data_IF_176069670315
#
_entry.id   IF_176069670315
#
_cell.length_a   1.000
_cell.length_b   1.000
_cell.length_c   1.000
_cell.angle_alpha   90.00
_cell.angle_beta   90.00
_cell.angle_gamma   90.00
#
_symmetry.space_group_name_H-M   'P 1'
#
loop_
_entity.id
_entity.type
_entity.pdbx_description
1 polymer ?
#
# COMPACT_ATOMS: atom_id res chain seq x y z
N UNK A 1 -19.74 -3.16 -13.10
CA UNK A 1 -19.90 -3.65 -11.66
C UNK A 1 -19.17 -4.46 -11.28
N UNK A 2 -18.87 -6.05 -11.89
CA UNK A 2 -18.12 -6.81 -11.72
C UNK A 2 -16.79 -6.47 -11.00
N UNK A 3 -16.01 -5.38 -11.50
CA UNK A 3 -14.81 -5.19 -10.85
C UNK A 3 -14.40 -4.86 -9.50
N UNK A 4 -15.30 -4.24 -9.05
CA UNK A 4 -15.26 -3.38 -7.58
C UNK A 4 -15.75 -4.97 -6.31
N UNK A 5 -16.75 -5.32 -6.47
CA UNK A 5 -16.68 -6.88 -5.59
C UNK A 5 -15.55 -7.58 -5.43
N UNK A 6 -15.01 -7.55 -7.43
CA UNK A 6 -13.72 -8.98 -7.33
C UNK A 6 -12.49 -8.13 -6.58
N UNK A 7 -12.38 -6.92 -6.02
CA UNK A 7 -11.48 -6.21 -6.11
C UNK A 7 -11.39 -6.28 -4.31
N UNK A 8 -12.91 -6.37 -4.27
CA UNK A 8 -13.22 -6.18 -2.52
C UNK A 8 -12.32 -7.81 -1.83
N UNK A 9 -13.08 -8.66 -2.74
CA UNK A 9 -13.18 -10.35 -2.26
C UNK A 9 -11.86 -10.72 -2.46
N UNK A 10 -10.70 -10.11 -3.47
CA UNK A 10 -9.35 -9.76 -3.33
C UNK A 10 -8.70 -9.28 -2.10
N UNK A 11 -9.09 -8.32 -2.06
CA UNK A 11 -8.57 -7.58 -0.81
C UNK A 11 -8.38 -8.53 0.58
N UNK A 12 -9.59 -8.85 0.90
CA UNK A 12 -9.89 -10.12 1.93
C UNK A 12 -9.24 -11.15 2.31
N UNK A 13 -8.79 -11.78 0.64
CA UNK A 13 -8.57 -13.01 0.82
C UNK A 13 -6.58 -12.77 0.86
N UNK A 14 -6.43 -11.92 1.06
CA UNK A 14 -5.04 -11.14 0.93
C UNK A 14 -4.75 -10.95 2.32
N UNK A 15 -5.66 -10.97 3.79
CA UNK A 15 -5.78 -10.24 4.50
C UNK A 15 -4.97 -11.17 5.72
N UNK A 16 -5.38 -12.59 5.62
CA UNK A 16 -4.60 -13.64 6.46
C UNK A 16 -3.52 -13.98 6.06
N UNK A 17 -2.79 -13.37 4.78
CA UNK A 17 -1.15 -13.09 4.80
C UNK A 17 -0.38 -12.40 5.17
N UNK A 18 -1.10 -11.12 5.44
CA UNK A 18 -0.72 -9.89 5.81
C UNK A 18 -0.58 -10.28 7.16
N UNK A 19 -1.96 -10.40 7.86
CA UNK A 19 -1.84 -10.98 8.99
C UNK A 19 -0.49 -11.83 9.18
N UNK A 20 -0.36 -12.80 8.87
CA UNK A 20 1.13 -13.52 8.99
C UNK A 20 2.04 -12.76 9.01
N UNK A 21 2.31 -11.85 7.90
CA UNK A 21 3.51 -11.07 8.10
C UNK A 21 3.54 -9.83 9.33
N UNK A 22 2.57 -9.23 10.11
CA UNK A 22 2.38 -8.96 11.04
C UNK A 22 2.68 -9.87 12.27
N UNK A 23 2.09 -10.78 12.57
CA UNK A 23 2.42 -11.78 13.43
C UNK A 23 4.01 -12.43 13.30
N UNK A 24 4.06 -12.39 12.78
CA UNK A 24 5.98 -12.47 12.41
C UNK A 24 6.77 -11.16 12.90
N UNK A 25 6.18 -10.11 12.30
CA UNK A 25 6.97 -9.13 12.63
C UNK A 25 7.01 -8.59 14.22
N UNK A 26 5.63 -9.22 14.96
CA UNK A 26 5.45 -7.89 15.71
C UNK A 26 4.92 -8.96 16.66
N UNK A 27 5.63 -10.13 17.88
CA UNK A 27 4.89 -11.27 18.07
C UNK A 27 3.80 -10.67 19.30
N UNK A 28 2.79 -11.19 19.25
CA UNK A 28 1.72 -11.00 20.63
C UNK A 28 0.74 -9.41 20.74
N UNK A 29 0.56 -9.49 18.99
CA UNK A 29 -0.14 -8.23 18.85
C UNK A 29 -1.96 -9.08 18.50
N UNK A 30 -2.66 -7.60 18.43
CA UNK A 30 -3.89 -7.84 18.22
C UNK A 30 -3.99 -7.14 16.74
N UNK A 31 -4.99 -7.25 16.19
CA UNK A 31 -5.38 -7.10 14.72
C UNK A 31 -7.05 -6.43 14.49
N UNK A 32 -7.22 -5.14 14.64
CA UNK A 32 -8.35 -4.88 14.48
C UNK A 32 -8.77 -4.63 12.95
N UNK A 33 -8.85 -5.01 12.36
CA UNK A 33 -9.66 -5.07 11.08
C UNK A 33 -11.08 -4.63 10.72
N UNK A 34 -11.70 -4.40 12.04
CA UNK A 34 -13.01 -4.00 12.35
C UNK A 34 -12.84 -2.39 12.66
N UNK A 35 -11.99 -1.76 12.55
CA UNK A 35 -11.55 -0.70 13.05
C UNK A 35 -12.13 0.87 12.93
N UNK A 36 -13.29 0.41 11.53
CA UNK A 36 -14.22 0.85 11.36
C UNK A 36 -15.74 0.96 12.23
N UNK A 37 -16.04 0.59 12.66
CA UNK A 37 -17.34 -0.15 13.66
C UNK A 37 -17.27 -0.27 14.99
N UNK A 38 -16.03 0.19 15.71
CA UNK A 38 -15.44 0.21 17.38
C UNK A 38 -15.97 1.44 17.35
N UNK A 39 -15.56 2.28 18.96
CA UNK A 39 -15.75 3.18 19.63
C UNK A 39 -14.86 4.07 19.25
N UNK A 40 -13.66 3.72 18.92
CA UNK A 40 -12.26 4.09 17.98
C UNK A 40 -12.85 4.26 16.50
N UNK A 41 -13.88 3.81 16.21
CA UNK A 41 -14.24 3.95 14.77
C UNK A 41 -14.63 5.20 14.20
N UNK A 42 -14.51 6.13 14.76
CA UNK A 42 -14.21 7.54 14.29
C UNK A 42 -12.95 7.85 13.35
N UNK A 43 -11.83 7.13 13.62
CA UNK A 43 -10.80 7.28 13.58
C UNK A 43 -10.03 6.46 11.81
N UNK A 44 -11.08 5.80 11.60
CA UNK A 44 -10.27 4.96 10.31
C UNK A 44 -11.74 5.17 9.18
N UNK A 45 -11.95 6.55 8.79
CA UNK A 45 -12.73 7.01 8.09
C UNK A 45 -12.17 6.82 6.66
N UNK A 46 -12.91 6.43 5.18
CA UNK A 46 -12.12 6.05 4.27
C UNK A 46 -11.26 7.43 3.68
N UNK A 47 -11.69 8.63 4.26
CA UNK A 47 -11.19 9.96 4.13
C UNK A 47 -9.60 9.78 4.99
N UNK A 48 -9.09 8.80 5.63
CA UNK A 48 -8.33 8.69 6.25
C UNK A 48 -6.96 7.62 6.03
N UNK A 49 -7.31 6.73 5.23
CA UNK A 49 -6.76 5.96 4.33
C UNK A 49 -6.38 5.11 5.50
N UNK A 50 -7.10 4.31 6.38
CA UNK A 50 -6.47 3.39 7.02
C UNK A 50 -6.95 2.06 7.11
N UNK A 51 -6.68 0.74 6.57
CA UNK A 51 -7.37 -0.49 6.99
C UNK A 51 -7.15 -1.32 7.96
N UNK A 52 -6.72 -0.95 8.93
CA UNK A 52 -6.03 -1.98 10.13
C UNK A 52 -5.53 -1.17 10.90
N UNK A 53 -5.76 -1.71 12.50
CA UNK A 53 -4.95 -0.87 13.87
C UNK A 53 -4.65 -2.12 14.30
N UNK A 54 -2.93 -2.28 14.38
CA UNK A 54 -2.55 -2.87 14.71
C UNK A 54 -2.17 -2.75 16.42
N UNK A 55 -2.10 -3.65 17.84
CA UNK A 55 -2.15 -3.17 19.21
C UNK A 55 -0.83 -4.28 19.47
N UNK A 56 -0.22 -3.80 20.62
CA UNK A 56 0.39 -5.05 21.16
C UNK A 56 0.62 -5.02 22.65
N UNK A 57 0.17 -6.16 23.57
CA UNK A 57 0.67 -6.50 25.13
C UNK A 57 1.44 -4.71 25.87
N UNK A 58 2.37 -4.06 24.77
CA UNK A 58 2.89 -3.41 25.93
C UNK A 58 2.30 -1.88 25.58
N UNK A 59 1.42 -1.72 25.23
CA UNK A 59 0.88 -0.53 24.85
C UNK A 59 0.68 0.25 23.47
N UNK A 60 1.34 -0.09 23.04
CA UNK A 60 1.60 0.14 21.44
C UNK A 60 0.58 0.08 20.81
N UNK A 61 0.33 1.47 19.85
CA UNK A 61 -0.86 1.11 18.69
C UNK A 61 -0.26 1.32 17.13
N UNK A 62 -0.44 0.57 16.02
CA UNK A 62 -0.27 1.56 14.97
C UNK A 62 -1.47 1.33 14.03
N UNK A 63 -1.26 2.62 13.18
CA UNK A 63 -2.59 2.61 12.09
C UNK A 63 -1.59 2.18 11.18
N UNK A 64 -2.41 1.40 10.03
CA UNK A 64 -1.34 0.87 8.79
C UNK A 64 -2.79 1.19 7.81
N UNK A 65 -2.16 1.61 6.53
CA UNK A 65 -2.69 1.52 4.93
C UNK A 65 -2.28 0.21 4.76
N UNK A 66 -3.11 -0.74 3.75
CA UNK A 66 -2.95 -2.02 2.87
C UNK A 66 -3.21 -1.47 1.59
N UNK A 67 -2.18 -2.39 0.77
CA UNK A 67 -2.17 -2.31 -0.91
C UNK A 67 -1.84 -4.08 -1.31
N UNK A 68 -2.38 -4.48 -1.61
CA UNK A 68 -1.81 -5.85 -2.63
C UNK A 68 -2.07 -5.40 -3.90
N UNK A 69 -1.21 -6.08 -5.06
CA UNK A 69 -1.01 -5.95 -6.36
C UNK A 69 -1.14 -7.31 -6.72
N UNK A 70 -2.46 -7.81 -7.56
CA UNK A 70 -2.73 -8.96 -8.84
C UNK A 70 -1.36 -9.66 -8.76
N UNK A 71 -0.78 -11.09 -8.89
CA UNK A 71 0.18 -11.50 -9.18
C UNK A 71 0.74 -11.52 -10.58
N UNK A 72 -0.32 -11.17 -11.48
CA UNK A 72 -0.32 -10.54 -12.70
C UNK A 72 0.89 -9.44 -13.13
N UNK A 73 0.95 -8.06 -12.31
CA UNK A 73 1.71 -7.44 -12.30
C UNK A 73 3.19 -8.02 -12.07
N UNK A 74 2.90 -8.98 -10.79
CA UNK A 74 4.65 -9.09 -10.71
C UNK A 74 5.24 -9.97 -11.91
N UNK A 75 4.40 -10.86 -12.30
CA UNK A 75 4.64 -11.69 -13.44
C UNK A 75 5.16 -10.66 -14.74
N UNK A 76 4.90 -9.71 -14.93
CA UNK A 76 5.12 -9.30 -15.61
C UNK A 76 6.52 -8.61 -15.82
N UNK A 77 6.76 -8.15 -14.70
CA UNK A 77 7.50 -7.39 -13.99
C UNK A 77 8.76 -8.31 -14.47
N UNK A 78 8.83 -9.76 -13.65
CA UNK A 78 9.58 -10.53 -13.97
C UNK A 78 9.95 -10.49 -15.60
N UNK A 79 8.81 -11.06 -16.39
CA UNK A 79 8.95 -11.36 -17.68
C UNK A 79 10.03 -10.24 -18.42
N UNK A 80 9.61 -9.10 -18.08
CA UNK A 80 10.01 -7.68 -19.14
C UNK A 80 11.21 -7.21 -18.37
N UNK A 81 11.73 -8.41 -17.02
CA UNK A 81 12.95 -7.08 -16.42
C UNK A 81 12.96 -6.43 -15.89
N UNK A 82 11.42 -6.20 -15.60
CA UNK A 82 11.45 -4.44 -14.98
C UNK A 82 10.97 -4.50 -13.81
N UNK A 83 11.01 -3.31 -12.75
CA UNK A 83 11.71 -3.52 -12.06
C UNK A 83 10.09 -3.08 -11.72
N UNK A 84 9.77 -3.44 -10.00
CA UNK A 84 8.27 -3.01 -9.61
C UNK A 84 7.83 -2.18 -9.41
N UNK A 85 6.75 -1.49 -8.99
CA UNK A 85 6.72 -0.06 -8.52
C UNK A 85 5.39 -0.18 -7.31
N UNK A 86 6.17 0.63 -6.40
CA UNK A 86 4.52 1.19 -5.63
C UNK A 86 4.01 2.23 -6.21
N UNK A 87 2.76 2.14 -6.03
CA UNK A 87 2.13 2.93 -6.57
C UNK A 87 0.90 3.74 -4.81
N UNK A 88 1.13 5.23 -5.40
CA UNK A 88 0.51 6.43 -4.56
C UNK A 88 -0.50 6.53 -5.14
N UNK A 89 -1.76 6.80 -4.87
CA UNK A 89 -3.10 7.47 -5.38
C UNK A 89 -2.70 9.22 -5.35
N UNK A 90 -2.63 9.65 -6.36
CA UNK A 90 -2.71 10.96 -6.09
C UNK A 90 -3.66 12.07 -6.47
N UNK A 91 -4.84 11.96 -7.27
CA UNK A 91 -6.12 12.10 -7.51
C UNK A 91 -7.23 11.33 -8.01
N UNK A 92 -8.62 11.08 -7.43
CA UNK A 92 -9.63 10.34 -7.71
C UNK A 92 -10.34 11.33 -9.25
N UNK A 93 -11.28 10.78 -9.76
CA UNK A 93 -12.38 11.56 -10.27
C UNK A 93 -11.72 12.47 -11.39
N UNK A 94 -10.48 12.21 -12.06
CA UNK A 94 -9.61 13.39 -13.04
C UNK A 94 -10.48 13.62 -14.11
N UNK A 95 -10.50 14.96 -14.52
CA UNK A 95 -11.09 15.53 -15.29
C UNK A 95 -12.93 15.41 -15.33
N UNK A 96 -13.21 15.50 -13.99
CA UNK A 96 -14.66 15.31 -13.81
C UNK A 96 -15.12 16.56 -12.93
N UNK A 97 -16.43 17.04 -12.55
CA UNK A 97 -16.48 18.20 -11.70
C UNK A 97 -16.82 17.55 -10.64
N UNK A 98 -16.51 15.98 -10.38
CA UNK A 98 -15.96 15.52 -8.60
C UNK A 98 -14.53 15.16 -8.62
N UNK A 99 -13.40 15.71 -9.04
CA UNK A 99 -12.32 15.70 -9.01
C UNK A 99 -12.03 15.80 -7.59
N UNK A 100 -11.37 15.18 -6.92
CA UNK A 100 -10.96 15.22 -5.60
C UNK A 100 -9.09 14.84 -5.33
N UNK A 101 -9.00 15.01 -4.10
CA UNK A 101 -7.06 15.01 -3.70
C UNK A 101 -7.22 13.27 -3.59
N UNK A 102 -6.45 12.37 -4.07
CA UNK A 102 -6.35 11.32 -3.84
C UNK A 102 -6.11 10.46 -2.75
N UNK A 103 -5.48 9.24 -2.04
CA UNK A 103 -4.85 8.71 -0.87
C UNK A 103 -3.73 9.79 -0.22
N UNK A 104 -2.91 10.22 -1.25
CA UNK A 104 -1.82 10.90 -0.97
C UNK A 104 -1.64 12.00 0.05
N UNK A 105 -3.05 12.67 -0.13
CA UNK A 105 -3.43 14.03 0.56
C UNK A 105 -4.33 13.92 2.15
N UNK A 106 -4.68 11.99 2.16
CA UNK A 106 -5.56 11.90 3.29
C UNK A 106 -4.86 10.47 3.99
N UNK A 107 -3.47 10.33 3.20
CA UNK A 107 -2.82 9.15 4.16
C UNK A 107 -2.53 9.43 5.47
N UNK A 108 -3.29 9.06 6.46
CA UNK A 108 -2.78 9.22 8.17
C UNK A 108 -2.49 7.97 8.72
N UNK A 109 -2.72 6.94 8.04
CA UNK A 109 -1.78 5.60 8.48
C UNK A 109 -0.11 6.61 8.81
N UNK A 110 0.44 5.30 10.24
CA UNK A 110 2.26 5.70 10.37
C UNK A 110 2.13 4.86 9.68
N UNK A 111 2.29 3.62 9.07
CA UNK A 111 2.50 2.22 8.30
C UNK A 111 1.71 2.00 6.93
N UNK A 112 2.47 2.14 5.70
CA UNK A 112 2.05 1.32 4.63
C UNK A 112 2.24 -0.09 3.96
N UNK A 113 2.14 -0.87 4.31
CA UNK A 113 1.74 -2.34 4.16
C UNK A 113 1.78 -2.21 1.99
N UNK A 114 2.77 -2.68 1.45
CA UNK A 114 2.15 -2.70 -0.04
C UNK A 114 3.02 -4.26 -0.34
N UNK A 115 2.05 -4.78 -1.28
CA UNK A 115 2.10 -6.47 -1.18
C UNK A 115 2.50 -6.60 -2.94
N UNK A 116 2.74 -7.62 -3.72
CA UNK A 116 2.36 -8.69 -4.79
C UNK A 116 2.15 -9.76 -4.14
N UNK A 117 0.63 -10.24 -4.89
CA UNK A 117 0.51 -11.65 -4.70
C UNK A 117 1.33 -12.63 -5.24
N UNK A 118 1.30 -13.91 -4.87
CA UNK A 118 1.85 -15.21 -5.66
C UNK A 118 0.86 -15.51 -7.36
N UNK A 119 1.50 -16.09 -7.96
CA UNK A 119 0.94 -16.12 -9.29
C UNK A 119 -0.07 -17.41 -8.70
N UNK A 120 0.11 -18.12 -7.97
CA UNK A 120 -0.90 -19.06 -7.47
C UNK A 120 -1.88 -18.61 -6.89
N UNK A 121 -2.06 -17.31 -6.52
CA UNK A 121 -2.75 -16.62 -5.99
C UNK A 121 -3.61 -17.52 -4.12
N UNK A 122 -1.75 -17.87 -3.69
CA UNK A 122 -1.94 -18.39 -2.13
C UNK A 122 -1.40 -17.82 -1.32
N UNK A 123 -0.78 -16.43 -1.75
CA UNK A 123 0.11 -15.63 -0.89
C UNK A 123 0.72 -14.66 -1.53
N UNK A 124 1.69 -14.38 -0.44
CA UNK A 124 2.48 -13.20 -1.43
C UNK A 124 3.76 -13.66 -1.81
N UNK A 125 4.41 -13.12 -2.77
CA UNK A 125 5.51 -13.57 -3.79
C UNK A 125 6.74 -12.05 -2.93
N UNK A 126 6.39 -10.79 -2.75
CA UNK A 126 6.86 -10.10 -2.23
C UNK A 126 6.28 -8.97 -1.63
N UNK A 127 6.70 -8.26 -0.58
CA UNK A 127 6.26 -7.31 -0.21
C UNK A 127 7.05 -6.49 0.87
N UNK A 128 6.58 -4.72 1.49
CA UNK A 128 7.60 -4.19 1.55
C UNK A 128 6.66 -3.34 3.12
N UNK A 129 7.06 -2.58 3.74
CA UNK A 129 6.16 -1.85 4.45
C UNK A 129 6.65 -0.47 5.07
N UNK A 130 6.31 0.36 4.82
CA UNK A 130 7.07 1.90 4.45
C UNK A 130 6.72 2.18 5.79
N UNK A 131 7.40 3.45 6.43
CA UNK A 131 7.06 4.64 7.05
C UNK A 131 6.48 5.52 6.37
N UNK A 132 5.17 6.09 7.13
CA UNK A 132 4.85 6.97 6.09
C UNK A 132 5.45 8.37 6.13
N UNK A 133 5.75 8.76 7.50
CA UNK A 133 5.82 9.73 7.78
C UNK A 133 7.80 9.85 6.87
N UNK A 134 8.58 8.98 6.63
CA UNK A 134 9.84 9.10 6.40
C UNK A 134 9.45 9.28 5.04
N UNK A 135 8.78 8.20 4.21
CA UNK A 135 7.95 8.60 2.58
C UNK A 135 7.52 9.71 2.67
N UNK A 136 7.01 10.64 3.16
CA UNK A 136 6.69 12.02 2.99
C UNK A 136 7.71 13.34 2.80
N UNK A 137 8.95 12.83 3.76
CA UNK A 137 9.95 13.62 4.02
C UNK A 137 10.51 13.49 2.59
N UNK A 138 11.00 12.00 1.98
CA UNK A 138 11.54 11.76 0.95
C UNK A 138 11.20 12.60 -0.02
N UNK A 139 9.84 12.33 -0.34
CA UNK A 139 9.17 12.82 -1.33
C UNK A 139 9.60 14.34 -1.42
N UNK A 140 9.00 15.10 -0.18
CA UNK A 140 9.43 16.39 0.36
C UNK A 140 11.00 16.87 -0.30
N UNK A 141 11.78 16.19 0.34
CA UNK A 141 13.17 16.58 -0.03
C UNK A 141 13.97 16.34 -1.54
N UNK A 142 12.79 15.32 -2.43
CA UNK A 142 13.17 15.45 -3.91
C UNK A 142 12.55 16.19 -4.32
N UNK A 143 11.43 16.98 -4.08
CA UNK A 143 10.54 18.07 -4.50
C UNK A 143 8.95 17.83 -5.26
N UNK A 144 9.17 16.53 -4.95
CA UNK A 144 7.38 16.08 -5.63
C UNK A 144 7.77 15.15 -6.12
N UNK A 145 5.99 13.95 -6.23
CA UNK A 145 6.25 12.89 -6.79
C UNK A 145 6.63 12.47 -8.12
N UNK A 146 6.25 13.57 -8.59
CA UNK A 146 6.93 13.46 -10.04
C UNK A 146 8.21 13.37 -10.18
N UNK A 147 9.21 13.47 -9.06
CA UNK A 147 10.39 13.59 -9.21
C UNK A 147 11.46 11.61 -8.92
N UNK A 148 10.19 11.08 -8.08
CA UNK A 148 10.26 9.81 -7.43
C UNK A 148 9.38 9.01 -9.14
N UNK A 149 8.42 9.60 -9.37
CA UNK A 149 8.00 8.09 -10.17
C UNK A 149 6.82 8.95 -11.52
N UNK A 150 6.53 8.26 -11.83
CA UNK A 150 5.52 8.68 -13.35
C UNK A 150 3.98 8.80 -12.32
N UNK A 151 3.62 9.42 -13.09
CA UNK A 151 2.25 9.86 -13.24
C UNK A 151 1.51 8.93 -14.62
N UNK A 152 0.33 8.09 -13.95
CA UNK A 152 0.11 7.41 -14.86
C UNK A 152 -1.80 7.39 -14.58
N UNK A 153 -2.39 7.74 -15.94
CA UNK A 153 -4.06 7.51 -15.26
C UNK A 153 -4.54 5.88 -15.06
N UNK A 154 -5.43 5.82 -13.96
CA UNK A 154 -5.69 4.19 -14.12
C UNK A 154 -7.27 4.22 -14.89
N UNK A 155 -6.80 3.65 -16.14
CA UNK A 155 -7.49 3.90 -17.27
C UNK A 155 -8.47 2.93 -17.35
N UNK A 156 -8.25 1.33 -16.35
CA UNK A 156 -8.60 0.34 -16.51
C UNK A 156 -10.14 0.01 -15.15
N UNK A 157 -9.52 1.01 -14.26
CA UNK A 157 -10.87 0.84 -13.32
C UNK A 157 -11.52 2.27 -12.65
N UNK A 158 -11.10 3.06 -13.33
CA UNK A 158 -12.03 4.59 -12.61
C UNK A 158 -11.06 5.71 -13.98
N UNK A 159 -10.97 6.99 -12.90
CA UNK A 159 -10.77 8.12 -13.52
C UNK A 159 -9.33 8.59 -12.34
N UNK A 160 -9.17 7.72 -11.49
CA UNK A 160 -7.77 8.26 -10.79
C UNK A 160 -6.40 8.66 -11.53
N UNK A 161 -5.61 9.06 -10.92
CA UNK A 161 -4.66 9.10 -11.43
C UNK A 161 -3.50 8.21 -10.13
N UNK A 162 -1.76 7.79 -10.41
CA UNK A 162 -1.30 7.01 -9.42
C UNK A 162 0.37 7.65 -9.99
N UNK A 163 1.10 7.11 -9.07
CA UNK A 163 2.48 7.50 -9.16
C UNK A 163 2.37 6.21 -8.91
N UNK A 164 3.29 5.40 -10.51
CA UNK A 164 4.35 4.35 -9.97
C UNK A 164 5.58 4.87 -10.25
N UNK A 165 6.11 4.44 -8.54
CA UNK A 165 7.36 4.51 -8.26
C UNK A 165 8.38 3.32 -7.95
N UNK A 166 9.30 3.54 -9.15
CA UNK A 166 10.22 1.92 -8.84
C UNK A 166 10.89 2.00 -7.27
N UNK A 167 10.80 0.98 -6.82
CA UNK A 167 10.96 -0.02 -5.47
C UNK A 167 12.65 0.57 -4.86
N UNK A 168 13.52 0.99 -5.88
CA UNK A 168 14.90 0.99 -5.84
C UNK A 168 14.86 2.51 -5.56
N UNK A 169 14.31 3.43 -6.04
CA UNK A 169 14.10 4.82 -5.62
C UNK A 169 13.73 5.11 -3.94
N UNK A 170 12.79 4.47 -3.52
CA UNK A 170 12.38 4.32 -1.81
C UNK A 170 13.14 3.81 -0.97
N UNK A 171 14.18 3.05 -1.87
CA UNK A 171 15.00 1.98 -1.15
C UNK A 171 16.29 2.51 -0.62
N UNK A 172 16.83 3.58 -1.37
CA UNK A 172 18.32 4.83 -2.06
C UNK A 172 17.79 5.47 -0.25
N UNK A 173 16.83 5.41 -0.02
CA UNK A 173 16.19 6.46 1.24
C UNK A 173 15.68 5.71 2.38
N UNK A 174 15.95 4.64 2.17
CA UNK A 174 15.62 4.05 3.34
C UNK A 174 13.87 3.80 3.97
N UNK A 175 13.23 4.09 2.82
CA UNK A 175 11.84 4.49 3.01
C UNK A 175 10.98 3.06 4.30
N UNK A 176 11.44 1.91 3.53
CA UNK A 176 10.55 1.31 4.00
C UNK A 176 12.06 -0.21 4.71
N UNK A 177 12.35 0.05 6.19
CA UNK A 177 12.67 -1.05 6.66
C UNK A 177 12.47 -2.46 6.42
N UNK A 178 11.47 -2.42 6.37
CA UNK A 178 10.88 -3.84 5.91
C UNK A 178 10.87 -4.34 4.78
N UNK A 179 10.98 -5.63 4.13
CA UNK A 179 11.01 -6.21 2.69
C UNK A 179 11.05 -7.81 2.91
N UNK A 180 10.48 -8.30 1.66
CA UNK A 180 10.83 -9.83 1.45
C UNK A 180 10.15 -9.72 -0.07
N UNK A 181 10.95 -10.43 -0.61
CA UNK A 181 10.79 -10.97 -2.17
C UNK A 181 11.35 -9.68 -2.60
N UNK A 182 12.00 -8.81 -2.64
CA UNK A 182 12.72 -7.65 -3.56
C UNK A 182 14.39 -7.33 -3.81
N UNK A 183 14.68 -8.56 -2.86
CA UNK A 183 16.10 -8.78 -3.06
C UNK A 183 16.89 -8.59 -4.17
N UNK A 184 16.53 -9.12 -5.42
CA UNK A 184 17.14 -8.29 -6.77
C UNK A 184 17.29 -7.09 -7.27
N UNK A 185 16.22 -6.30 -7.14
CA UNK A 185 15.77 -4.76 -7.14
C UNK A 185 16.61 -3.79 -6.12
N UNK A 186 17.39 -4.28 -4.97
CA UNK A 186 17.25 -3.14 -3.91
C UNK A 186 19.12 -3.64 -3.68
N UNK A 187 20.03 -4.23 -4.56
CA UNK A 187 21.08 -3.88 -4.53
C UNK A 187 21.58 -2.71 -4.82
#
# INVERSE_FOLDING_TARGET
>A
MASFESDLAFQKKMQRHIDAVYQKRWPGIIIDRDCRAGPAGKHADRKRAIDVIVEHSLGWTLTIQEKVRRGKVWTYSLERDREPDFTQEYRNAVGTEHEEPGEWFHLWAQLYFFGWESPNEDGLIAWLMMDIFRYKMIVHAKGGLDRLGRLNPNARHGRSNFYSIPISRLHEHKAFPWHEGLERWLK
#
